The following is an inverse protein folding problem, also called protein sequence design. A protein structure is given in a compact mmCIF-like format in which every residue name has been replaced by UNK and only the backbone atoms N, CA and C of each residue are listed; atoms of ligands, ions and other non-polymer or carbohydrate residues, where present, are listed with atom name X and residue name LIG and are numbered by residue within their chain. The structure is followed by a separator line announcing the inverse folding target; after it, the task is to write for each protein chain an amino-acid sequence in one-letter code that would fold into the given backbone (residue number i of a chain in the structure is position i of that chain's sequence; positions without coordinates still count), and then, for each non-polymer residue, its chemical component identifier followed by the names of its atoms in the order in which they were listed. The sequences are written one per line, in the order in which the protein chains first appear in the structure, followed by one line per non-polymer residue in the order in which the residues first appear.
data_IF_186830621120
#
_entry.id   IF_186830621120
#
_cell.length_a   1.000
_cell.length_b   1.000
_cell.length_c   1.000
_cell.angle_alpha   90.00
_cell.angle_beta   90.00
_cell.angle_gamma   90.00
#
_symmetry.space_group_name_H-M   'P 1'
#
loop_
_entity.id
_entity.type
_entity.pdbx_description
1 polymer ?
#
# COMPACT_ATOMS: atom_id res chain seq x y z
N UNK A 1 -6.60 -12.61 -12.14
CA UNK A 1 -6.00 -13.52 -11.14
C UNK A 1 -5.73 -11.92 -9.94
N UNK A 2 -5.91 -12.90 -8.72
CA UNK A 2 -5.75 -11.63 -7.73
C UNK A 2 -4.27 -11.88 -7.33
N UNK A 3 -4.16 -10.88 -6.26
CA UNK A 3 -2.58 -10.66 -5.58
C UNK A 3 -2.64 -9.89 -4.34
N UNK A 4 -2.25 -10.57 -3.32
CA UNK A 4 -2.20 -10.11 -1.83
C UNK A 4 -0.55 -9.15 -1.48
N UNK A 5 -1.21 -8.38 -1.26
CA UNK A 5 0.39 -7.52 -1.29
C UNK A 5 -0.06 -7.00 0.56
N UNK A 6 1.02 -7.45 1.21
CA UNK A 6 1.04 -7.00 2.62
C UNK A 6 2.11 -6.32 3.12
N UNK A 7 1.91 -5.46 3.93
CA UNK A 7 2.89 -4.35 4.27
C UNK A 7 2.96 -4.87 5.71
N UNK A 8 4.96 -4.92 6.04
CA UNK A 8 4.65 -4.98 7.99
C UNK A 8 5.11 -3.12 8.18
N UNK A 9 4.97 -2.53 8.98
CA UNK A 9 4.88 -1.04 9.25
C UNK A 9 6.31 -0.79 9.96
N UNK A 10 7.23 -0.31 9.99
CA UNK A 10 8.47 0.16 10.59
C UNK A 10 7.97 0.40 12.13
N UNK A 11 8.39 0.81 13.33
CA UNK A 11 8.33 1.36 13.87
C UNK A 11 7.98 2.44 14.39
N UNK A 12 8.64 3.52 13.69
CA UNK A 12 7.90 4.64 13.50
C UNK A 12 6.75 4.98 12.35
N UNK A 13 6.21 3.94 11.68
CA UNK A 13 5.47 4.40 10.59
C UNK A 13 4.49 5.22 10.94
N UNK A 14 3.65 5.11 12.37
CA UNK A 14 2.22 5.87 13.09
C UNK A 14 2.83 7.36 13.38
N UNK A 15 4.29 7.39 13.40
CA UNK A 15 4.71 9.17 13.61
C UNK A 15 5.02 9.49 12.36
N UNK A 16 5.33 9.28 11.38
CA UNK A 16 5.96 9.38 10.12
C UNK A 16 4.51 9.91 9.31
N UNK A 17 3.75 8.96 9.53
CA UNK A 17 2.50 8.27 8.09
C UNK A 17 2.53 9.70 7.36
N UNK A 18 2.19 10.52 8.20
CA UNK A 18 1.27 11.91 8.03
C UNK A 18 1.81 12.46 6.87
N UNK A 19 3.25 12.35 7.07
CA UNK A 19 3.72 13.27 5.78
C UNK A 19 3.76 12.75 4.40
N UNK A 20 3.72 11.55 4.21
CA UNK A 20 3.39 10.73 3.35
C UNK A 20 2.22 10.56 2.63
N UNK A 21 0.99 10.60 3.72
CA UNK A 21 -0.46 10.02 3.02
C UNK A 21 -0.92 10.18 2.03
N UNK A 22 -0.54 11.82 2.26
CA UNK A 22 -1.53 12.13 0.82
C UNK A 22 -0.56 11.71 -0.71
N UNK A 23 0.39 11.60 -0.44
CA UNK A 23 1.09 10.88 -1.58
C UNK A 23 0.54 9.21 -1.56
N UNK A 24 0.57 8.59 -0.85
CA UNK A 24 0.02 7.39 -0.69
C UNK A 24 -1.08 7.24 -0.99
N UNK A 25 -2.05 7.82 -0.54
CA UNK A 25 -3.45 7.63 -0.46
C UNK A 25 -3.78 7.95 -2.29
N UNK A 26 -3.09 9.09 -3.01
CA UNK A 26 -3.41 9.47 -3.88
C UNK A 26 -2.87 8.40 -5.34
N UNK A 27 -1.80 7.88 -5.13
CA UNK A 27 -1.47 6.40 -5.74
C UNK A 27 -2.06 5.01 -5.59
N UNK A 28 -3.02 5.09 -4.24
CA UNK A 28 -4.43 4.29 -4.16
C UNK A 28 -4.88 4.45 -4.90
N UNK A 29 -5.83 5.71 -4.95
CA UNK A 29 -6.93 5.67 -5.42
C UNK A 29 -6.89 5.99 -7.01
N UNK A 30 -5.55 6.14 -7.45
CA UNK A 30 -5.27 5.93 -9.10
C UNK A 30 -5.21 4.42 -9.58
N UNK A 31 -4.69 3.49 -8.60
CA UNK A 31 -4.91 2.28 -8.89
C UNK A 31 -6.63 1.72 -8.72
N UNK A 32 -7.33 2.27 -7.76
CA UNK A 32 -8.53 2.09 -7.90
C UNK A 32 -9.42 2.13 -9.42
N UNK A 33 -9.04 3.37 -9.48
CA UNK A 33 -9.85 3.71 -11.13
C UNK A 33 -9.16 3.14 -12.17
N UNK A 34 -8.00 2.44 -11.96
CA UNK A 34 -7.19 1.38 -13.28
C UNK A 34 -8.06 0.08 -13.26
N UNK A 35 -8.64 -0.14 -11.72
CA UNK A 35 -9.26 -1.49 -11.14
C UNK A 35 -8.53 -2.13 -11.19
N UNK A 36 -7.46 -2.33 -10.76
CA UNK A 36 -6.17 -2.68 -10.31
C UNK A 36 -6.29 -2.87 -8.51
N UNK A 37 -6.31 -2.25 -7.75
CA UNK A 37 -6.73 -1.99 -6.27
C UNK A 37 -8.12 -2.22 -6.09
N UNK A 38 -8.72 -3.58 -5.54
CA UNK A 38 -9.81 -3.43 -5.04
C UNK A 38 -10.22 -3.26 -3.37
N UNK A 39 -9.26 -3.63 -2.81
CA UNK A 39 -9.58 -3.24 -1.37
C UNK A 39 -8.31 -3.65 -0.28
N UNK A 40 -7.83 -2.75 0.03
CA UNK A 40 -7.36 -2.07 0.93
C UNK A 40 -7.29 -1.54 2.42
N UNK A 41 -6.59 -1.66 3.57
CA UNK A 41 -6.74 -0.98 4.71
C UNK A 41 -5.57 -1.30 5.45
N UNK A 42 -5.40 -0.68 6.89
CA UNK A 42 -4.20 -1.21 7.76
C UNK A 42 -4.91 -1.93 8.76
N UNK A 43 -4.12 -2.76 9.36
CA UNK A 43 -4.19 -3.72 10.52
C UNK A 43 -4.74 -2.91 11.72
N UNK A 44 -5.42 -3.22 12.78
CA UNK A 44 -5.25 -2.82 13.74
C UNK A 44 -5.34 -3.66 14.80
N UNK A 45 -5.79 -2.88 15.82
CA UNK A 45 -5.29 -3.79 17.44
C UNK A 45 -3.79 -5.04 17.01
N UNK A 46 -2.53 -4.47 16.64
CA UNK A 46 -2.11 -3.13 17.05
C UNK A 46 -2.08 -2.36 14.87
N UNK A 47 -1.81 -1.26 15.26
CA UNK A 47 -1.35 -0.99 13.53
C UNK A 47 -0.24 -1.01 13.42
N UNK A 48 0.27 -2.25 13.06
CA UNK A 48 1.44 -2.69 12.36
C UNK A 48 1.74 -3.07 10.81
N UNK A 49 0.89 -3.05 10.13
CA UNK A 49 0.73 -3.44 8.82
C UNK A 49 -0.58 -2.81 7.79
N UNK A 50 -0.42 -3.48 6.77
CA UNK A 50 -1.61 -2.82 5.21
C UNK A 50 -1.91 -4.43 5.05
N UNK A 51 -3.18 -4.37 4.24
CA UNK A 51 -3.61 -5.59 3.31
C UNK A 51 -3.97 -4.96 2.35
N UNK A 52 -3.12 -5.13 0.66
CA UNK A 52 -3.62 -4.23 -0.07
C UNK A 52 -4.55 -5.71 -0.75
N UNK A 53 -5.57 -6.09 -1.95
CA UNK A 53 -5.66 -6.82 -2.65
C UNK A 53 -5.84 -6.16 -3.81
N UNK A 54 -4.65 -6.71 -5.21
CA UNK A 54 -4.70 -6.41 -6.19
C UNK A 54 -5.71 -7.33 -7.79
N UNK A 55 -5.94 -7.13 -8.62
CA UNK A 55 -6.53 -7.65 -9.47
C UNK A 55 -5.34 -7.02 -10.92
N UNK A 56 -5.02 -8.39 -11.76
CA UNK A 56 -4.18 -8.40 -12.91
C UNK A 56 -3.65 -9.82 -13.15
N UNK A 57 -3.01 -9.85 -14.14
CA UNK A 57 -2.64 -11.07 -15.37
C UNK A 57 -1.64 -11.21 -14.32
N UNK A 58 -0.38 -10.87 -13.91
CA UNK A 58 0.75 -11.24 -13.74
C UNK A 58 0.90 -10.29 -11.76
N UNK A 59 1.73 -10.87 -10.89
CA UNK A 59 2.15 -9.94 -9.93
C UNK A 59 2.72 -8.40 -10.04
N UNK A 60 2.87 -8.28 -10.91
CA UNK A 60 3.73 -6.87 -11.28
C UNK A 60 2.63 -5.97 -11.26
N UNK A 61 0.99 -5.87 -11.06
CA UNK A 61 0.52 -5.16 -10.84
C UNK A 61 0.62 -4.54 -9.05
N UNK A 62 1.29 -5.25 -8.45
CA UNK A 62 1.37 -5.09 -7.20
C UNK A 62 2.77 -4.62 -6.89
N UNK A 63 3.75 -5.44 -7.80
CA UNK A 63 4.98 -5.18 -7.66
C UNK A 63 4.84 -3.49 -7.90
N UNK A 64 4.91 -3.15 -9.23
CA UNK A 64 4.67 -1.51 -9.81
C UNK A 64 3.94 -0.65 -8.40
N UNK A 65 3.16 -0.95 -8.13
CA UNK A 65 2.49 -0.20 -7.32
C UNK A 65 3.57 0.14 -6.15
N UNK A 66 4.12 -1.25 -5.42
CA UNK A 66 5.27 -1.09 -4.59
C UNK A 66 6.36 0.10 -4.72
N UNK A 67 6.93 -0.10 -5.76
CA UNK A 67 7.93 0.55 -6.33
C UNK A 67 7.54 2.16 -6.35
N UNK A 68 6.21 2.60 -6.58
CA UNK A 68 5.93 4.07 -6.62
C UNK A 68 5.45 3.94 -5.23
N UNK A 69 5.25 3.66 -4.07
CA UNK A 69 4.84 3.93 -3.13
C UNK A 69 5.51 4.58 -2.11
N UNK A 70 5.52 6.24 -1.50
CA UNK A 70 6.64 6.56 -0.92
C UNK A 70 6.46 6.32 0.38
N UNK A 71 5.36 5.24 1.06
CA UNK A 71 5.44 4.64 2.25
C UNK A 71 6.72 3.17 2.22
N UNK A 72 6.99 2.64 0.98
CA UNK A 72 8.34 2.03 1.04
C UNK A 72 9.51 2.83 0.37
N UNK A 73 9.34 3.78 -0.38
CA UNK A 73 10.35 4.46 -0.42
C UNK A 73 11.58 4.94 0.51
N UNK A 74 10.04 5.73 1.71
CA UNK A 74 10.66 6.13 2.87
C UNK A 74 10.78 5.54 4.34
N UNK A 75 11.19 4.15 4.10
CA UNK A 75 11.16 2.88 5.28
C UNK A 75 10.38 3.01 6.05
N UNK A 76 8.59 3.46 5.61
CA UNK A 76 8.05 3.42 6.41
C UNK A 76 7.46 1.75 6.66
N UNK A 77 7.58 0.99 5.55
CA UNK A 77 6.62 -0.51 5.43
C UNK A 77 8.15 -1.20 5.00
#
# INVERSE_FOLDING_TARGET
MHYLLIYEASEDYLGRRGEFRGAHLKLAWEAVERGELLLAGALADPVDGAVLLFKGESPEVAEKFVRADPYVANGLV
#
